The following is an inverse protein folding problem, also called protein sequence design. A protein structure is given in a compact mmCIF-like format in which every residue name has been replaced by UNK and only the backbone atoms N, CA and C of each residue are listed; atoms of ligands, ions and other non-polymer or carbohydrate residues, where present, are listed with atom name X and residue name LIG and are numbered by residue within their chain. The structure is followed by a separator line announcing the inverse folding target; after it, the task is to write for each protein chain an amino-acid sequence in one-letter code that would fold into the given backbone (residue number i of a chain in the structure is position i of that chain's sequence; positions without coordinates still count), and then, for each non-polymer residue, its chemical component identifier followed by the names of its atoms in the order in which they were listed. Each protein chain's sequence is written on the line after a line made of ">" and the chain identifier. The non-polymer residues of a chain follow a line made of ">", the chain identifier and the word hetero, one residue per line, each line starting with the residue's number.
data_IF_247977078349
#
_entry.id   IF_247977078349
#
_cell.length_a   1.000
_cell.length_b   1.000
_cell.length_c   1.000
_cell.angle_alpha   90.00
_cell.angle_beta   90.00
_cell.angle_gamma   90.00
#
_symmetry.space_group_name_H-M   'P 1'
#
loop_
_entity.id
_entity.type
_entity.pdbx_description
1 polymer ?
#
# COMPACT_ATOMS: atom_id res chain seq x y z
N UNK A 1 28.01 22.94 47.26
CA UNK A 1 28.42 24.52 47.46
C UNK A 1 29.54 24.92 46.06
N UNK A 2 29.85 24.63 45.61
CA UNK A 2 30.53 25.70 44.80
C UNK A 2 30.07 25.70 43.12
N UNK A 3 30.39 26.76 42.71
CA UNK A 3 29.82 27.96 41.51
C UNK A 3 30.17 27.79 40.38
N UNK A 4 29.04 27.97 39.19
CA UNK A 4 28.95 28.78 37.77
C UNK A 4 29.48 28.35 37.28
N UNK A 5 29.22 28.06 35.89
CA UNK A 5 28.98 28.70 34.72
C UNK A 5 28.70 27.82 33.32
N UNK A 6 27.00 28.68 33.03
CA UNK A 6 26.47 28.33 31.88
C UNK A 6 27.25 28.47 30.84
N UNK A 7 27.57 26.97 29.89
CA UNK A 7 28.03 27.09 28.46
C UNK A 7 27.15 27.48 27.86
N UNK A 8 27.67 28.89 26.69
CA UNK A 8 26.90 29.14 25.94
C UNK A 8 26.56 28.15 23.82
N UNK A 9 25.51 28.58 23.86
CA UNK A 9 25.19 27.89 22.20
C UNK A 9 25.89 28.26 21.60
N UNK A 10 26.68 28.48 21.16
CA UNK A 10 28.05 28.64 19.98
C UNK A 10 28.76 27.76 19.83
N UNK A 11 28.62 26.90 18.43
CA UNK A 11 29.48 26.04 17.75
C UNK A 11 29.21 24.38 17.25
N UNK A 12 27.86 24.47 16.76
CA UNK A 12 27.95 23.23 16.01
C UNK A 12 26.52 24.13 14.18
N UNK A 13 27.94 24.75 13.47
CA UNK A 13 27.35 25.40 12.31
C UNK A 13 28.25 26.01 11.54
N UNK A 14 29.63 24.89 11.45
CA UNK A 14 30.23 24.49 10.89
C UNK A 14 30.62 22.71 10.44
N UNK A 15 29.94 22.30 9.50
CA UNK A 15 29.70 21.08 8.27
C UNK A 15 28.82 21.23 7.34
N UNK A 16 28.45 22.28 6.37
CA UNK A 16 27.38 22.31 5.40
C UNK A 16 27.68 23.61 4.58
N UNK A 17 28.89 23.24 3.84
CA UNK A 17 29.60 23.59 2.40
C UNK A 17 30.37 22.88 1.67
N UNK A 18 29.32 21.69 1.10
CA UNK A 18 29.57 21.17 0.02
C UNK A 18 28.36 21.24 -1.22
N UNK A 19 29.05 22.28 -1.92
CA UNK A 19 28.49 22.95 -2.84
C UNK A 19 28.28 22.00 -4.08
N UNK A 20 26.66 21.42 -3.66
CA UNK A 20 26.32 20.50 -4.90
C UNK A 20 25.08 21.68 -5.35
N UNK A 21 25.41 22.31 -6.67
CA UNK A 21 24.32 23.23 -7.13
C UNK A 21 23.44 21.89 -7.97
N UNK A 22 22.36 21.94 -6.78
CA UNK A 22 20.90 21.20 -7.48
C UNK A 22 20.57 22.52 -8.31
N UNK A 23 20.07 21.54 -9.35
CA UNK A 23 19.29 22.63 -10.72
C UNK A 23 17.77 23.14 -9.74
N UNK A 24 17.76 24.52 -9.59
CA UNK A 24 16.72 24.99 -8.36
C UNK A 24 15.59 24.04 -8.41
N UNK A 25 15.42 23.73 -7.04
CA UNK A 25 13.98 23.47 -6.26
C UNK A 25 13.65 21.67 -6.45
N UNK A 26 14.65 20.69 -6.67
CA UNK A 26 14.62 19.37 -6.44
C UNK A 26 15.58 18.78 -5.91
N UNK A 27 14.63 18.03 -4.63
CA UNK A 27 15.64 17.31 -3.32
C UNK A 27 16.31 16.30 -4.32
N UNK A 28 17.89 16.03 -3.66
CA UNK A 28 19.22 15.14 -4.69
C UNK A 28 18.45 13.72 -4.13
N UNK A 29 17.77 13.55 -3.31
CA UNK A 29 17.29 12.09 -2.76
C UNK A 29 15.78 12.10 -3.89
N UNK A 30 15.68 10.47 -4.44
CA UNK A 30 14.41 9.92 -4.98
C UNK A 30 14.06 9.16 -3.93
N UNK A 31 12.35 9.53 -4.25
CA UNK A 31 11.31 8.63 -3.05
C UNK A 31 10.57 8.01 -4.04
N UNK A 32 10.00 6.65 -3.63
CA UNK A 32 8.91 5.80 -4.31
C UNK A 32 7.62 6.44 -3.23
N UNK A 33 6.96 6.69 -3.55
CA UNK A 33 5.82 6.39 -1.72
C UNK A 33 4.93 5.06 -2.40
N UNK A 34 5.38 4.45 -2.31
CA UNK A 34 4.65 2.58 -2.27
C UNK A 34 3.12 2.60 -1.51
N UNK A 35 2.28 3.52 -0.97
CA UNK A 35 0.74 3.35 -0.53
C UNK A 35 0.62 4.68 -0.36
N UNK A 36 0.09 5.60 -1.45
CA UNK A 36 -0.72 6.74 -1.30
C UNK A 36 -2.41 6.47 -1.70
N UNK A 37 -2.66 7.62 -1.08
CA UNK A 37 -4.59 7.23 -1.20
C UNK A 37 -4.67 8.32 -1.61
N UNK A 38 -3.76 9.18 -3.20
CA UNK A 38 -3.94 10.34 -3.96
C UNK A 38 -5.71 9.74 -4.85
N UNK A 39 -6.19 8.90 -4.36
CA UNK A 39 -7.30 8.59 -4.97
C UNK A 39 -8.52 9.17 -4.43
N UNK A 40 -8.62 9.56 -3.22
CA UNK A 40 -9.45 10.00 -2.45
C UNK A 40 -9.98 11.18 -2.55
N UNK A 41 -11.58 11.31 -2.50
CA UNK A 41 -12.04 12.84 -2.99
C UNK A 41 -11.20 14.22 -1.88
N UNK A 42 -10.62 13.78 -0.84
CA UNK A 42 -9.99 14.57 0.01
C UNK A 42 -8.82 15.48 -0.84
N UNK A 43 -8.43 14.44 -1.65
CA UNK A 43 -7.15 14.66 -2.59
C UNK A 43 -7.66 16.35 -3.90
N UNK A 44 -8.94 16.32 -3.92
CA UNK A 44 -10.27 17.10 -5.18
C UNK A 44 -10.60 18.11 -4.31
N UNK A 45 -10.33 18.51 -3.00
CA UNK A 45 -11.03 19.17 -1.97
C UNK A 45 -12.56 19.03 -1.45
N UNK A 46 -12.83 17.76 -1.73
CA UNK A 46 -13.97 16.73 -1.34
C UNK A 46 -14.12 15.99 0.15
N UNK A 47 -14.74 16.71 0.94
CA UNK A 47 -15.02 16.38 2.39
C UNK A 47 -16.18 15.56 2.53
N UNK A 48 -16.44 14.52 2.97
CA UNK A 48 -17.77 14.27 3.19
C UNK A 48 -19.04 14.86 1.98
N UNK A 49 -18.65 14.41 0.87
CA UNK A 49 -19.46 14.94 -0.21
C UNK A 49 -19.91 16.53 -0.28
N UNK A 50 -18.97 17.17 0.61
CA UNK A 50 -19.12 18.92 -0.11
C UNK A 50 -17.80 19.07 -0.47
N UNK A 51 -17.91 20.41 -1.09
CA UNK A 51 -16.22 20.87 -1.95
C UNK A 51 -16.39 21.99 -0.23
N UNK A 52 -14.87 21.46 -0.26
CA UNK A 52 -14.41 22.56 1.01
C UNK A 52 -13.13 23.47 0.16
N UNK A 53 -12.43 22.86 -0.63
CA UNK A 53 -11.42 24.04 -1.26
C UNK A 53 -11.88 23.36 -2.72
N UNK A 54 -11.04 24.46 -3.46
CA UNK A 54 -10.71 23.74 -5.21
C UNK A 54 -10.20 22.95 -4.93
N UNK A 55 -9.95 22.05 -6.24
CA UNK A 55 -9.07 21.00 -6.69
C UNK A 55 -8.01 21.14 -6.87
N UNK A 56 -7.18 20.69 -6.08
CA UNK A 56 -5.57 20.95 -5.52
C UNK A 56 -4.49 20.25 -5.81
N UNK A 57 -5.06 19.28 -6.86
CA UNK A 57 -4.17 17.78 -7.25
C UNK A 57 -2.83 18.36 -8.15
N UNK A 58 -3.26 18.83 -8.88
CA UNK A 58 -2.10 19.24 -9.43
C UNK A 58 -0.58 20.17 -8.88
N UNK A 59 -1.42 20.47 -7.61
CA UNK A 59 0.28 21.19 -7.04
C UNK A 59 0.14 20.15 -5.91
N UNK A 60 -0.45 19.22 -5.16
CA UNK A 60 -0.01 18.49 -4.04
C UNK A 60 1.31 17.75 -5.16
N UNK A 61 0.42 16.69 -6.94
CA UNK A 61 1.80 16.47 -7.42
C UNK A 61 2.98 17.08 -7.64
N UNK A 62 2.82 18.44 -7.72
CA UNK A 62 4.30 19.11 -8.09
C UNK A 62 4.46 19.57 -6.76
N UNK A 63 4.17 19.77 -5.63
CA UNK A 63 4.62 19.70 -4.36
C UNK A 63 5.54 18.33 -4.21
N UNK A 64 4.90 17.35 -4.00
CA UNK A 64 5.85 15.79 -4.26
C UNK A 64 7.24 15.73 -5.04
N UNK A 65 6.88 16.01 -6.19
CA UNK A 65 8.00 16.03 -6.95
C UNK A 65 8.93 16.73 -6.30
N UNK A 66 8.77 18.28 -5.98
CA UNK A 66 9.62 19.03 -5.87
C UNK A 66 10.56 18.39 -4.93
N UNK A 67 9.93 17.87 -3.63
CA UNK A 67 10.64 16.62 -2.88
C UNK A 67 11.28 15.60 -2.78
N UNK A 68 11.51 15.22 -4.07
CA UNK A 68 12.07 14.41 -4.80
C UNK A 68 10.98 12.72 -4.59
N UNK A 69 9.83 12.89 -4.89
CA UNK A 69 9.10 11.87 -4.95
C UNK A 69 9.25 11.75 -6.48
N UNK A 70 9.13 10.53 -6.89
CA UNK A 70 9.76 10.11 -8.49
C UNK A 70 8.28 8.93 -8.76
N UNK A 71 7.74 8.73 -8.40
CA UNK A 71 6.82 7.56 -7.92
C UNK A 71 6.16 7.31 -7.21
N UNK A 72 4.83 7.30 -7.39
CA UNK A 72 3.72 6.45 -6.53
C UNK A 72 2.95 5.62 -7.14
N UNK A 73 2.40 4.60 -5.43
CA UNK A 73 1.31 3.68 -6.27
C UNK A 73 0.09 3.48 -5.33
N UNK A 74 -0.54 4.22 -6.02
CA UNK A 74 -1.97 4.14 -5.63
C UNK A 74 -3.09 3.30 -5.23
N UNK A 75 -3.31 3.52 -4.09
CA UNK A 75 -3.94 2.01 -3.45
C UNK A 75 -5.32 1.71 -3.88
N UNK A 76 -5.84 0.46 -4.65
CA UNK A 76 -7.12 0.09 -5.09
C UNK A 76 -7.04 -0.86 -3.66
N UNK A 77 -8.45 -0.31 -2.70
CA UNK A 77 -8.79 -0.84 -1.75
C UNK A 77 -9.82 -1.91 -2.06
N UNK A 78 -10.68 -1.54 -3.35
CA UNK A 78 -12.11 -2.65 -3.69
C UNK A 78 -12.13 -2.54 -5.56
N UNK A 79 -13.15 -3.24 -6.16
CA UNK A 79 -12.81 -3.56 -7.41
C UNK A 79 -13.27 -1.88 -7.75
N UNK A 80 -13.86 -1.01 -7.35
CA UNK A 80 -14.40 0.19 -7.78
C UNK A 80 -13.60 1.32 -7.57
N UNK A 81 -12.74 1.18 -6.63
CA UNK A 81 -11.65 2.16 -6.22
C UNK A 81 -10.37 1.68 -7.00
N UNK A 82 -10.25 0.22 -7.14
CA UNK A 82 -9.00 -0.10 -8.38
C UNK A 82 -9.45 0.29 -9.77
N UNK A 83 -10.61 0.17 -10.12
CA UNK A 83 -10.84 1.01 -11.21
C UNK A 83 -10.59 2.30 -11.51
N UNK A 84 -10.89 3.43 -10.28
CA UNK A 84 -10.45 4.32 -10.18
C UNK A 84 -9.01 4.51 -10.15
N UNK A 85 -8.14 4.21 -9.66
CA UNK A 85 -7.22 4.70 -9.23
C UNK A 85 -6.02 4.00 -10.41
N UNK A 86 -6.65 3.09 -10.85
CA UNK A 86 -6.08 2.55 -12.40
C UNK A 86 -6.02 3.82 -13.94
N UNK A 87 -7.25 4.27 -13.93
CA UNK A 87 -7.72 5.11 -14.60
C UNK A 87 -7.03 6.49 -14.09
N UNK A 88 -7.01 7.48 -12.90
CA UNK A 88 -5.56 7.59 -12.16
C UNK A 88 -4.43 7.75 -12.66
N UNK A 89 -4.10 6.72 -12.22
CA UNK A 89 -2.60 6.28 -12.72
C UNK A 89 -2.37 6.50 -14.79
N UNK A 90 -3.32 6.18 -15.56
CA UNK A 90 -2.78 5.93 -16.63
C UNK A 90 -3.17 7.71 -16.86
N UNK A 91 -3.74 8.47 -16.72
CA UNK A 91 -3.53 9.86 -17.01
C UNK A 91 -2.65 11.00 -16.64
N UNK A 92 -1.73 10.18 -15.33
CA UNK A 92 -0.51 10.92 -14.50
C UNK A 92 0.65 10.42 -15.13
N UNK A 93 1.72 10.70 -15.13
CA UNK A 93 3.14 10.12 -15.19
C UNK A 93 3.38 10.19 -13.76
N UNK A 94 4.78 8.83 -13.63
CA UNK A 94 5.13 8.83 -12.37
C UNK A 94 4.19 8.25 -11.24
N UNK A 95 2.65 8.14 -11.44
CA UNK A 95 1.28 7.38 -11.14
C UNK A 95 1.39 5.83 -11.57
N UNK A 96 1.13 4.91 -10.35
CA UNK A 96 1.38 3.86 -10.46
C UNK A 96 0.33 3.08 -9.75
N UNK A 97 -0.21 2.13 -10.11
CA UNK A 97 -1.49 1.69 -9.13
C UNK A 97 -1.74 0.53 -8.64
N UNK A 98 -2.16 -0.57 -7.28
CA UNK A 98 -2.73 -1.50 -7.21
C UNK A 98 -3.96 -1.98 -7.17
N UNK A 99 -4.51 -3.60 -7.72
CA UNK A 99 -5.72 -4.18 -7.82
C UNK A 99 -6.07 -4.89 -6.76
N UNK A 100 -6.76 -4.95 -5.94
CA UNK A 100 -6.73 -6.11 -5.04
C UNK A 100 -8.59 -5.50 -3.85
N UNK A 101 -8.85 -6.21 -3.48
CA UNK A 101 -10.12 -5.68 -2.13
C UNK A 101 -9.47 -6.25 -0.90
N UNK A 102 -9.75 -5.02 0.25
CA UNK A 102 -9.10 -4.72 1.23
C UNK A 102 -9.78 -5.72 2.32
N UNK A 103 -9.01 -6.09 3.35
CA UNK A 103 -9.98 -6.98 4.31
C UNK A 103 -11.78 -6.13 5.02
N UNK A 104 -11.10 -5.08 5.46
CA UNK A 104 -12.49 -4.07 5.63
C UNK A 104 -13.61 -4.04 4.47
N UNK A 105 -13.37 -4.33 3.19
CA UNK A 105 -13.97 -4.50 2.28
C UNK A 105 -14.61 -5.77 1.24
N UNK A 106 -14.17 -6.86 2.50
CA UNK A 106 -14.22 -8.15 1.99
C UNK A 106 -15.60 -8.62 1.48
N UNK A 107 -17.07 -8.16 2.55
CA UNK A 107 -18.09 -8.35 2.06
C UNK A 107 -18.30 -7.66 0.45
N UNK A 108 -17.88 -7.24 -0.20
CA UNK A 108 -17.99 -6.67 -1.46
C UNK A 108 -18.35 -7.83 -2.61
N UNK A 109 -17.39 -8.40 -2.38
CA UNK A 109 -17.23 -10.38 -2.65
C UNK A 109 -18.59 -11.03 -3.12
N UNK A 110 -19.58 -10.89 -1.70
CA UNK A 110 -20.90 -11.55 -1.59
C UNK A 110 -21.57 -10.43 -1.71
N UNK A 111 -21.94 -8.81 -2.13
CA UNK A 111 -22.46 -8.00 -2.20
C UNK A 111 -23.95 -8.09 -3.14
N UNK A 112 -23.26 -9.09 -4.20
CA UNK A 112 -24.02 -9.43 -5.58
C UNK A 112 -25.76 -10.48 -4.96
N UNK A 113 -25.05 -11.19 -4.68
CA UNK A 113 -25.83 -12.34 -4.26
C UNK A 113 -27.24 -11.94 -4.02
N UNK A 114 -28.22 -12.66 -4.84
CA UNK A 114 -29.80 -12.97 -4.98
C UNK A 114 -29.79 -13.01 -3.45
N UNK A 115 -29.43 -14.48 -2.90
CA UNK A 115 -30.00 -15.21 -1.68
C UNK A 115 -28.75 -15.37 -0.80
N UNK A 116 -28.78 -15.78 0.46
CA UNK A 116 -27.79 -15.84 1.32
C UNK A 116 -27.08 -17.70 0.95
N UNK A 117 -28.19 -17.82 -0.07
CA UNK A 117 -27.70 -20.00 0.05
C UNK A 117 -25.86 -19.41 -0.88
N UNK A 118 -25.87 -20.64 -0.15
CA UNK A 118 -24.17 -21.11 -0.54
C UNK A 118 -23.92 -20.60 -1.98
N UNK A 119 -24.54 -21.58 -3.21
CA UNK A 119 -24.24 -21.21 -4.49
C UNK A 119 -24.10 -19.32 -5.22
N UNK A 120 -25.41 -18.82 -4.59
CA UNK A 120 -25.45 -17.30 -5.14
C UNK A 120 -24.21 -16.96 -4.69
N UNK A 121 -23.93 -16.76 -3.34
CA UNK A 121 -22.47 -16.48 -2.38
C UNK A 121 -21.42 -16.53 -3.08
N UNK A 122 -21.20 -17.78 -3.56
CA UNK A 122 -19.70 -18.22 -4.53
C UNK A 122 -20.07 -17.11 -6.05
N UNK A 123 -21.13 -17.99 -6.61
CA UNK A 123 -21.24 -17.33 -7.56
C UNK A 123 -20.85 -15.61 -7.63
N UNK A 124 -21.61 -14.75 -6.72
CA UNK A 124 -21.16 -13.57 -6.76
C UNK A 124 -19.45 -13.46 -6.30
N UNK A 125 -19.03 -13.90 -5.46
CA UNK A 125 -17.45 -13.92 -5.07
C UNK A 125 -16.46 -14.04 -6.34
N UNK A 126 -17.07 -15.38 -7.42
CA UNK A 126 -16.41 -15.48 -8.15
C UNK A 126 -16.48 -14.42 -9.59
N UNK A 127 -17.88 -13.74 -9.52
CA UNK A 127 -18.10 -12.34 -10.31
C UNK A 127 -17.09 -11.01 -10.13
N UNK A 128 -16.74 -10.71 -8.92
CA UNK A 128 -16.22 -10.15 -8.25
C UNK A 128 -14.97 -10.16 -8.38
N UNK A 129 -14.00 -11.42 -7.99
CA UNK A 129 -12.71 -12.11 -8.83
C UNK A 129 -12.47 -11.81 -9.87
N UNK A 130 -13.28 -11.92 -11.09
CA UNK A 130 -12.90 -11.67 -12.71
C UNK A 130 -13.25 -10.45 -12.65
N UNK A 131 -13.91 -10.00 -12.08
CA UNK A 131 -13.71 -8.22 -12.12
C UNK A 131 -12.49 -7.43 -12.33
N UNK A 132 -11.89 -7.95 -10.79
CA UNK A 132 -10.45 -8.02 -10.36
C UNK A 132 -9.44 -8.35 -11.58
N UNK A 133 -9.37 -9.65 -12.07
CA UNK A 133 -8.78 -10.48 -13.04
C UNK A 133 -8.59 -9.80 -14.40
N UNK A 134 -9.98 -8.89 -14.68
CA UNK A 134 -10.11 -8.03 -16.02
C UNK A 134 -9.25 -7.17 -15.50
N UNK A 135 -9.37 -6.16 -14.60
CA UNK A 135 -8.76 -5.04 -14.77
C UNK A 135 -6.94 -5.54 -15.00
N UNK A 136 -6.78 -6.31 -13.92
CA UNK A 136 -5.56 -6.71 -14.48
C UNK A 136 -5.14 -7.22 -15.74
N UNK A 137 -5.39 -7.79 -16.62
CA UNK A 137 -5.82 -8.63 -18.14
C UNK A 137 -5.43 -7.16 -18.87
N UNK A 138 -6.33 -6.28 -18.76
CA UNK A 138 -6.55 -4.95 -19.43
C UNK A 138 -5.75 -4.48 -19.55
N UNK A 139 -5.14 -3.81 -18.25
CA UNK A 139 -3.72 -3.10 -17.97
C UNK A 139 -2.04 -3.77 -18.82
N UNK A 140 -2.45 -5.15 -18.46
CA UNK A 140 -1.20 -6.09 -19.77
C UNK A 140 -0.91 -5.75 -21.07
N UNK A 141 -2.17 -5.83 -21.17
CA UNK A 141 -2.93 -5.93 -22.85
C UNK A 141 -3.29 -4.94 -23.24
N UNK A 142 -3.35 -3.38 -22.69
CA UNK A 142 -3.91 -2.32 -23.11
C UNK A 142 -2.56 -1.82 -24.31
N UNK A 143 -1.62 -2.09 -24.60
CA UNK A 143 -0.11 -1.45 -25.21
C UNK A 143 0.09 -0.29 -25.11
N UNK A 144 -1.40 0.18 -23.39
CA UNK A 144 -0.45 1.76 -23.34
C UNK A 144 0.40 1.07 -22.00
N UNK A 145 1.24 2.19 -21.52
CA UNK A 145 1.53 2.13 -20.05
C UNK A 145 1.41 1.18 -19.22
N UNK A 146 2.10 0.16 -18.85
CA UNK A 146 1.37 -0.74 -17.58
C UNK A 146 1.32 0.09 -15.99
N UNK A 147 -0.19 0.67 -15.83
CA UNK A 147 -0.15 1.11 -14.30
C UNK A 147 -0.10 0.08 -13.17
N UNK A 148 -0.37 -1.29 -13.19
CA UNK A 148 -0.91 -2.08 -12.42
C UNK A 148 0.25 -2.98 -12.17
N UNK A 149 0.36 -2.27 -10.63
CA UNK A 149 2.41 -2.87 -10.56
C UNK A 149 2.04 -3.49 -9.47
N UNK A 150 1.11 -3.85 -8.58
CA UNK A 150 0.60 -4.89 -7.42
C UNK A 150 -0.46 -5.26 -7.21
N UNK A 151 -0.88 -6.85 -6.72
CA UNK A 151 -2.15 -7.16 -6.36
C UNK A 151 -2.00 -6.84 -4.92
N UNK A 152 -3.07 -6.49 -4.35
CA UNK A 152 -3.40 -5.53 -3.17
C UNK A 152 -4.14 -4.01 -3.71
N UNK A 153 -4.66 -3.45 -2.16
CA UNK A 153 -4.59 -3.83 -0.86
C UNK A 153 -5.23 -4.83 -0.81
N UNK A 154 -4.77 -6.21 0.23
CA UNK A 154 -5.06 -7.44 0.07
C UNK A 154 -5.06 -7.93 1.71
N UNK A 155 -5.57 -9.09 2.36
CA UNK A 155 -4.74 -9.37 3.93
C UNK A 155 -6.10 -9.37 4.95
N UNK A 156 -5.74 -9.21 5.88
CA UNK A 156 -6.46 -9.41 7.35
C UNK A 156 -6.07 -8.11 8.06
N UNK A 157 -7.69 -7.52 8.45
CA UNK A 157 -7.50 -6.70 9.76
C UNK A 157 -8.27 -7.55 10.77
N UNK A 158 -8.06 -7.32 12.06
CA UNK A 158 -8.90 -8.28 12.88
C UNK A 158 -9.26 -6.80 13.95
N UNK A 159 -8.70 -5.71 13.86
CA UNK A 159 -9.37 -4.24 14.57
C UNK A 159 -10.57 -3.61 14.00
N UNK A 160 -11.02 -4.45 12.68
CA UNK A 160 -11.87 -3.76 11.76
C UNK A 160 -12.68 -5.06 11.32
N UNK A 161 -13.19 -5.84 12.53
CA UNK A 161 -14.29 -6.93 12.21
C UNK A 161 -15.94 -6.58 11.99
N UNK A 162 -16.05 -5.33 12.29
CA UNK A 162 -17.18 -4.54 11.82
C UNK A 162 -17.54 -4.25 10.58
N UNK A 163 -16.56 -4.26 9.79
CA UNK A 163 -16.69 -3.92 8.29
C UNK A 163 -16.75 -5.15 7.47
N UNK A 164 -15.73 -6.15 8.12
CA UNK A 164 -16.18 -7.98 7.48
C UNK A 164 -15.62 -8.72 8.25
N UNK A 165 -16.39 -9.58 8.86
CA UNK A 165 -16.34 -10.59 9.39
C UNK A 165 -15.00 -11.80 9.00
N UNK A 166 -14.06 -12.10 10.47
CA UNK A 166 -12.89 -12.87 10.58
C UNK A 166 -13.23 -14.02 8.83
N UNK A 167 -13.93 -14.72 9.13
CA UNK A 167 -14.36 -15.54 8.10
C UNK A 167 -14.46 -15.45 6.48
N UNK A 168 -14.99 -14.03 6.50
CA UNK A 168 -15.65 -12.91 5.18
C UNK A 168 -14.12 -12.67 4.89
N UNK A 169 -13.15 -12.11 5.36
CA UNK A 169 -11.95 -11.89 5.23
C UNK A 169 -10.71 -13.25 4.82
N UNK A 170 -10.70 -14.19 5.75
CA UNK A 170 -10.32 -15.67 6.07
C UNK A 170 -10.85 -16.21 4.56
N UNK A 171 -11.77 -15.98 3.84
CA UNK A 171 -12.44 -17.03 2.71
C UNK A 171 -11.94 -16.08 1.32
N UNK A 172 -12.01 -14.86 1.55
CA UNK A 172 -11.42 -14.24 0.52
C UNK A 172 -10.08 -13.55 0.17
N UNK A 173 -8.88 -13.40 1.21
CA UNK A 173 -7.52 -13.13 0.85
C UNK A 173 -7.24 -14.04 0.16
N UNK A 174 -7.38 -15.37 0.25
CA UNK A 174 -6.75 -16.44 -0.73
C UNK A 174 -6.21 -16.22 -2.20
N UNK A 175 -8.09 -16.10 -2.77
CA UNK A 175 -8.04 -16.07 -4.33
C UNK A 175 -7.44 -14.72 -5.13
N UNK A 176 -6.79 -13.94 -3.62
CA UNK A 176 -6.03 -12.31 -4.42
C UNK A 176 -4.97 -13.19 -4.67
N UNK A 177 -4.03 -14.13 -3.74
CA UNK A 177 -3.17 -14.42 -3.97
C UNK A 177 -2.61 -15.41 -5.39
N UNK A 178 -3.55 -15.80 -5.62
CA UNK A 178 -4.06 -16.46 -7.01
C UNK A 178 -3.50 -15.86 -7.96
N UNK A 179 -4.44 -14.27 -8.29
CA UNK A 179 -4.25 -13.13 -9.09
C UNK A 179 -2.52 -12.80 -9.49
N UNK A 180 -1.99 -12.59 -8.17
CA UNK A 180 -1.05 -12.24 -8.05
C UNK A 180 0.15 -13.16 -8.72
N UNK A 181 0.18 -14.44 -8.74
CA UNK A 181 0.99 -15.82 -9.12
C UNK A 181 0.63 -15.33 -10.61
N UNK A 182 -0.71 -15.57 -11.13
CA UNK A 182 -1.19 -15.54 -12.53
C UNK A 182 -0.93 -14.40 -13.38
N UNK A 183 -0.56 -13.40 -12.93
CA UNK A 183 -0.09 -11.99 -13.52
C UNK A 183 1.22 -11.98 -13.10
N UNK A 184 1.98 -12.33 -12.23
CA UNK A 184 3.14 -12.88 -11.93
C UNK A 184 3.83 -10.77 -11.30
N UNK A 185 2.75 -10.76 -10.51
CA UNK A 185 2.76 -9.37 -9.82
C UNK A 185 3.29 -9.32 -8.36
N UNK A 186 3.83 -8.76 -7.94
CA UNK A 186 3.95 -8.40 -6.82
C UNK A 186 2.64 -8.17 -5.45
N UNK A 187 2.77 -8.84 -4.25
CA UNK A 187 1.59 -8.58 -3.36
C UNK A 187 1.59 -7.29 -2.87
N UNK A 188 1.01 -6.15 -2.34
CA UNK A 188 0.90 -5.51 -1.50
C UNK A 188 -0.27 -5.40 -0.30
N UNK A 189 0.93 -5.78 0.52
CA UNK A 189 -0.60 -6.92 1.94
C UNK A 189 -0.82 -6.42 3.27
N UNK A 190 -1.80 -6.21 3.39
CA UNK A 190 -2.36 -5.67 5.14
C UNK A 190 -2.36 -6.61 5.85
N UNK A 191 -1.61 -6.12 7.22
CA UNK A 191 -1.45 -7.24 8.65
C UNK A 191 -1.91 -6.27 9.65
N UNK A 192 -3.19 -6.33 10.30
CA UNK A 192 -3.19 -5.84 11.60
C UNK A 192 -3.64 -6.62 12.53
N UNK A 193 -3.33 -6.59 14.01
CA UNK A 193 -3.47 -7.27 14.59
C UNK A 193 -2.33 -8.74 14.80
N UNK A 194 -1.78 -9.16 15.99
CA UNK A 194 -1.08 -10.30 15.92
C UNK A 194 -1.58 -12.09 15.96
N UNK A 195 -3.22 -11.99 16.19
CA UNK A 195 -3.88 -12.93 15.61
C UNK A 195 -4.08 -12.96 14.04
N UNK A 196 -4.62 -12.03 13.39
CA UNK A 196 -4.43 -11.83 12.05
C UNK A 196 -3.04 -12.00 11.46
N UNK A 197 -2.03 -11.63 11.65
CA UNK A 197 -0.43 -12.28 11.14
C UNK A 197 -0.48 -13.38 11.71
N UNK A 198 -1.15 -14.44 12.69
CA UNK A 198 -0.68 -15.84 12.41
C UNK A 198 -1.69 -16.81 11.71
N UNK A 199 -2.90 -15.82 11.01
CA UNK A 199 -3.73 -16.40 9.79
C UNK A 199 -3.12 -16.20 8.40
N UNK A 200 -2.96 -15.19 8.55
CA UNK A 200 -2.02 -14.47 7.25
C UNK A 200 -0.51 -15.54 6.87
N UNK A 201 0.09 -15.48 7.61
CA UNK A 201 0.90 -16.08 7.65
C UNK A 201 0.66 -17.54 7.18
N UNK A 202 -0.48 -18.29 7.74
CA UNK A 202 -1.01 -19.65 7.78
C UNK A 202 -1.48 -20.01 5.58
N UNK A 203 -1.89 -18.65 5.76
CA UNK A 203 -2.45 -18.47 4.44
C UNK A 203 -1.77 -18.53 3.40
N UNK A 204 -0.47 -18.10 3.80
CA UNK A 204 0.56 -17.49 3.12
C UNK A 204 1.38 -18.88 2.46
N UNK A 205 1.56 -19.39 3.87
CA UNK A 205 2.45 -20.66 3.48
C UNK A 205 1.73 -21.65 2.96
N UNK A 206 0.41 -21.96 3.35
CA UNK A 206 -0.28 -22.66 2.24
C UNK A 206 -0.35 -21.89 0.76
N UNK A 207 -0.39 -21.25 0.52
CA UNK A 207 -0.34 -20.43 -1.29
C UNK A 207 1.08 -21.02 -1.69
N UNK A 208 2.09 -20.76 -1.28
CA UNK A 208 3.46 -20.99 -1.50
C UNK A 208 3.61 -22.65 -1.61
N UNK A 209 3.06 -23.71 -0.67
CA UNK A 209 3.19 -24.91 -0.88
C UNK A 209 2.45 -25.46 -2.08
N UNK A 210 1.69 -24.38 -2.38
CA UNK A 210 0.53 -25.31 -3.62
C UNK A 210 1.20 -25.18 -4.80
N UNK A 211 2.26 -23.71 -4.87
CA UNK A 211 3.24 -23.34 -6.35
C UNK A 211 4.22 -23.76 -6.63
N UNK A 212 4.60 -24.33 -8.12
CA UNK A 212 6.08 -24.46 -8.31
C UNK A 212 6.84 -23.26 -7.74
N UNK A 213 8.18 -23.42 -7.74
CA UNK A 213 8.75 -22.79 -7.14
C UNK A 213 8.99 -21.56 -8.52
N UNK A 214 9.06 -21.87 -9.66
CA UNK A 214 9.24 -21.01 -10.64
C UNK A 214 8.02 -20.45 -11.05
N UNK A 215 6.58 -21.08 -10.57
CA UNK A 215 5.51 -19.93 -10.48
C UNK A 215 5.38 -18.78 -9.43
N UNK A 216 6.04 -18.83 -8.37
CA UNK A 216 5.96 -17.57 -7.10
C UNK A 216 7.09 -16.36 -8.22
N UNK A 217 6.97 -15.62 -7.57
CA UNK A 217 7.88 -14.65 -7.58
C UNK A 217 9.32 -14.30 -6.67
N UNK A 218 10.62 -14.68 -7.18
CA UNK A 218 11.91 -14.44 -6.58
C UNK A 218 11.65 -13.71 -5.00
N UNK A 219 12.57 -14.44 -3.95
CA UNK A 219 12.37 -13.92 -3.14
C UNK A 219 12.98 -12.37 -3.12
N UNK A 220 12.17 -11.59 -2.08
CA UNK A 220 12.02 -9.82 -2.00
C UNK A 220 11.17 -9.01 -3.54
N UNK A 221 11.24 -9.85 -4.43
CA UNK A 221 9.86 -9.72 -5.32
C UNK A 221 8.54 -9.81 -4.79
N UNK A 222 8.26 -11.01 -4.07
CA UNK A 222 7.20 -11.35 -3.69
C UNK A 222 5.96 -10.25 -3.04
N UNK A 223 6.47 -9.23 -2.53
CA UNK A 223 5.48 -8.17 -2.16
C UNK A 223 5.30 -7.44 -0.86
N UNK A 224 4.52 -6.57 -0.49
CA UNK A 224 5.91 -5.64 0.83
C UNK A 224 4.17 -5.93 1.76
N UNK A 225 4.37 -5.69 2.82
CA UNK A 225 3.61 -5.99 4.11
C UNK A 225 3.58 -4.63 4.57
N UNK A 226 2.49 -3.37 4.05
CA UNK A 226 2.24 -2.36 4.41
C UNK A 226 1.92 -1.35 5.59
N UNK A 227 2.29 -0.34 6.10
CA UNK A 227 2.09 0.64 6.84
C UNK A 227 2.13 -0.54 8.74
N UNK A 228 3.44 -1.17 8.34
CA UNK A 228 4.23 -1.95 9.54
C UNK A 228 3.71 -1.80 10.84
N UNK A 229 2.91 -2.22 11.68
CA UNK A 229 2.87 -1.66 13.26
C UNK A 229 3.33 -3.22 14.04
N UNK A 230 3.25 -3.92 13.80
CA UNK A 230 4.05 -5.07 14.66
C UNK A 230 5.00 -5.40 15.61
N UNK A 231 5.44 -6.67 16.23
CA UNK A 231 6.29 -7.22 16.98
C UNK A 231 7.54 -7.59 15.76
N UNK A 232 8.80 -7.44 16.85
CA UNK A 232 9.93 -7.81 16.04
C UNK A 232 10.05 -9.37 15.22
N UNK A 233 9.34 -10.04 16.19
CA UNK A 233 8.97 -11.49 15.82
C UNK A 233 8.44 -11.67 14.52
N UNK A 234 7.23 -10.73 14.54
CA UNK A 234 6.35 -11.07 13.13
C UNK A 234 7.07 -10.46 11.81
N UNK A 235 8.12 -9.57 12.38
CA UNK A 235 8.84 -8.61 11.34
C UNK A 235 9.64 -9.62 11.04
N UNK A 236 10.33 -10.37 11.58
CA UNK A 236 11.35 -11.86 11.02
C UNK A 236 10.58 -12.44 10.15
N UNK A 237 9.38 -12.88 10.50
CA UNK A 237 9.17 -14.41 9.70
C UNK A 237 8.26 -13.74 8.72
N UNK A 238 8.18 -12.40 8.52
CA UNK A 238 7.43 -11.97 7.07
C UNK A 238 9.05 -11.93 6.08
N UNK A 239 10.46 -11.58 6.67
CA UNK A 239 11.37 -11.59 6.07
C UNK A 239 11.83 -12.64 5.46
N UNK A 240 11.50 -13.56 6.78
CA UNK A 240 12.10 -15.34 6.19
C UNK A 240 11.24 -15.93 5.01
N UNK A 241 10.03 -15.36 4.60
CA UNK A 241 9.00 -15.70 3.39
C UNK A 241 9.42 -15.08 2.87
N UNK A 242 9.89 -14.24 2.86
CA UNK A 242 10.83 -13.20 1.29
C UNK A 242 9.40 -12.52 1.09
N UNK A 243 9.03 -11.68 2.47
CA UNK A 243 8.66 -10.24 2.01
C UNK A 243 9.27 -8.74 2.47
N UNK A 244 9.02 -7.69 1.93
CA UNK A 244 9.68 -6.20 2.41
C UNK A 244 8.46 -6.11 3.39
N UNK A 245 9.01 -5.10 4.26
CA UNK A 245 8.16 -4.33 5.35
C UNK A 245 8.14 -2.82 4.79
N UNK A 246 6.63 -1.89 4.76
CA UNK A 246 6.56 -0.46 4.49
C UNK A 246 6.60 -0.29 5.85
N UNK A 247 7.22 0.73 5.95
CA UNK A 247 7.11 1.86 6.61
C UNK A 247 6.65 3.25 6.83
N UNK A 248 5.76 4.10 7.44
CA UNK A 248 5.49 5.16 7.24
C UNK A 248 5.08 5.76 8.84
N UNK A 249 4.13 7.39 8.23
CA UNK A 249 4.15 7.75 9.60
C UNK A 249 3.95 7.33 11.42
N UNK A 250 2.98 5.62 10.98
CA UNK A 250 1.61 4.65 11.63
C UNK A 250 3.35 4.01 12.68
N UNK A 251 4.00 3.31 11.99
CA UNK A 251 4.72 2.47 12.06
C UNK A 251 6.29 3.11 12.96
N UNK A 252 5.99 4.81 13.18
CA UNK A 252 6.65 5.18 13.88
C UNK A 252 6.05 5.72 15.09
N UNK A 253 6.39 4.92 16.69
CA UNK A 253 5.87 6.02 18.22
C UNK A 253 6.42 7.93 17.47
N UNK A 254 5.29 8.14 17.79
CA UNK A 254 5.15 9.28 18.36
C UNK A 254 6.72 9.95 18.27
N UNK A 255 7.62 11.25 18.04
CA UNK A 255 8.83 11.73 18.95
C UNK A 255 8.55 12.41 19.66
N UNK A 256 8.72 12.03 20.76
CA UNK A 256 9.03 13.01 22.28
C UNK A 256 8.51 14.82 21.86
N UNK A 257 9.22 15.15 20.80
CA UNK A 257 8.47 16.63 20.36
C UNK A 257 8.59 16.63 19.05
N UNK A 258 7.36 17.56 19.08
CA UNK A 258 6.61 17.73 17.77
C UNK A 258 7.36 18.34 16.14
N UNK A 259 8.26 17.54 15.90
CA UNK A 259 8.65 17.33 14.30
C UNK A 259 8.52 15.96 13.30
N UNK A 260 7.54 16.12 12.24
CA UNK A 260 7.04 15.67 11.64
C UNK A 260 8.36 15.36 10.47
N UNK A 261 8.98 14.86 10.46
CA UNK A 261 9.55 14.27 9.16
C UNK A 261 9.53 13.13 9.20
N UNK A 262 9.21 12.98 8.03
CA UNK A 262 8.60 11.63 7.58
C UNK A 262 10.11 10.76 6.93
N UNK A 263 10.39 9.50 6.44
CA UNK A 263 10.92 8.46 5.96
C UNK A 263 10.36 7.58 5.60
N UNK A 264 10.55 7.65 3.87
CA UNK A 264 10.32 6.46 3.32
C UNK A 264 11.16 5.66 3.25
N UNK A 265 11.06 4.18 2.99
CA UNK A 265 11.81 3.07 2.59
C UNK A 265 12.52 3.17 1.09
N UNK A 266 13.57 3.43 1.18
CA UNK A 266 14.30 3.47 -0.65
C UNK A 266 14.28 1.53 -0.80
N UNK A 267 13.90 1.56 -2.02
CA UNK A 267 14.22 0.68 -2.57
C UNK A 267 15.54 0.45 -3.55
N UNK A 268 16.54 -0.37 -2.79
CA UNK A 268 17.26 -0.39 -3.60
C UNK A 268 17.92 -1.84 -4.71
#
# INVERSE_FOLDING_TARGET
>A
MHFVRRASWKTCHRYYNSTMTTIEGTSPHKFIDIGSNLGDPIFRGEYHGKQAHPDDFEEILARAKRAGVVKQILTGDCLKGSKEVRELALQNEGLYSTVGCHPCRANEFESNAPTTDPIDVERSAQEYLEGLDQLIAEDQASGKRRVVVAVGECGLDYDRLSHASKETQLRHFPPQLDLATKYKLPLFLHSRTSEAHQDFIRIIKTHQSKHEIQDLLPIRKKGVVHSFTGSIQELNELLEIGFSIGINGWSVPPPVSKEKNMQILIIS
#
